data_IF_460939057286
#
_entry.id   IF_460939057286
#
_cell.length_a   1.000
_cell.length_b   1.000
_cell.length_c   1.000
_cell.angle_alpha   90.00
_cell.angle_beta   90.00
_cell.angle_gamma   90.00
#
_symmetry.space_group_name_H-M   'P 1'
#
loop_
_entity.id
_entity.type
_entity.pdbx_description
1 polymer ?
#
# COMPACT_ATOMS: atom_id res chain seq x y z
N UNK A 1 -23.68 -1.24 -17.46
CA UNK A 1 -23.01 -0.51 -18.47
C UNK A 1 -23.48 1.04 -18.83
N UNK A 2 -23.18 2.03 -18.62
CA UNK A 2 -24.12 3.23 -19.80
C UNK A 2 -23.28 2.06 -21.23
N UNK A 3 -24.61 2.72 -22.34
CA UNK A 3 -24.05 2.63 -23.80
C UNK A 3 -24.72 3.49 -23.79
N UNK A 4 -23.52 4.22 -25.47
CA UNK A 4 -23.88 5.19 -25.98
C UNK A 4 -22.36 5.71 -26.47
N UNK A 5 -22.22 6.86 -27.05
CA UNK A 5 -21.27 7.97 -27.18
C UNK A 5 -20.31 7.90 -26.22
N UNK A 6 -19.23 8.25 -26.42
CA UNK A 6 -18.25 8.42 -25.33
C UNK A 6 -18.72 9.69 -24.75
N UNK A 7 -19.37 10.90 -24.84
CA UNK A 7 -19.52 11.99 -24.37
C UNK A 7 -20.60 11.44 -23.52
N UNK A 8 -21.81 10.92 -24.05
CA UNK A 8 -22.79 10.53 -22.96
C UNK A 8 -22.63 9.12 -22.01
N UNK A 9 -21.58 8.79 -21.63
CA UNK A 9 -20.98 7.54 -21.29
C UNK A 9 -20.32 8.90 -20.01
N UNK A 10 -19.56 9.64 -20.44
CA UNK A 10 -19.09 10.57 -19.67
C UNK A 10 -19.76 11.33 -18.50
N UNK A 11 -20.84 11.87 -19.19
CA UNK A 11 -22.03 12.30 -18.41
C UNK A 11 -22.27 11.17 -17.06
N UNK A 12 -22.79 10.30 -17.77
CA UNK A 12 -23.19 9.13 -16.04
C UNK A 12 -22.19 8.93 -15.27
N UNK A 13 -20.86 9.23 -15.52
CA UNK A 13 -19.57 8.82 -14.49
C UNK A 13 -19.51 9.94 -14.11
N UNK A 14 -19.33 11.30 -14.50
CA UNK A 14 -19.72 12.94 -14.01
C UNK A 14 -21.02 12.89 -12.91
N UNK A 15 -22.14 12.31 -13.50
CA UNK A 15 -23.29 12.66 -12.54
C UNK A 15 -22.85 11.71 -11.11
N UNK A 16 -22.42 9.98 -11.47
CA UNK A 16 -22.08 9.44 -10.58
C UNK A 16 -21.28 9.87 -9.35
N UNK A 17 -20.12 10.30 -9.82
CA UNK A 17 -18.99 11.01 -9.03
C UNK A 17 -19.57 12.19 -8.51
N UNK A 18 -20.19 13.12 -9.02
CA UNK A 18 -21.22 14.24 -8.60
C UNK A 18 -21.93 14.01 -7.46
N UNK A 19 -22.98 12.85 -7.71
CA UNK A 19 -23.90 12.73 -7.10
C UNK A 19 -23.81 11.67 -5.53
N UNK A 20 -22.94 10.62 -5.91
CA UNK A 20 -23.20 9.23 -4.80
C UNK A 20 -21.79 9.32 -4.60
N UNK A 21 -20.59 10.24 -4.76
CA UNK A 21 -19.00 10.37 -3.95
C UNK A 21 -18.19 9.24 -4.20
N UNK A 22 -18.39 8.68 -5.59
CA UNK A 22 -17.23 7.66 -6.24
C UNK A 22 -16.39 7.86 -6.66
N UNK A 23 -15.12 7.43 -6.12
CA UNK A 23 -13.73 8.26 -6.52
C UNK A 23 -13.61 7.28 -7.76
N UNK A 24 -13.49 6.17 -8.35
CA UNK A 24 -13.58 5.51 -9.25
C UNK A 24 -14.03 4.59 -9.74
N UNK A 25 -14.44 3.58 -10.75
CA UNK A 25 -14.72 2.42 -11.69
C UNK A 25 -14.06 1.36 -11.71
N UNK A 26 -14.64 -0.18 -11.51
CA UNK A 26 -14.41 -0.85 -11.91
C UNK A 26 -14.74 -1.43 -13.34
N UNK A 27 -14.35 -1.46 -14.69
CA UNK A 27 -14.81 -1.78 -15.86
C UNK A 27 -15.17 -3.24 -15.78
N UNK A 28 -15.78 -3.90 -16.32
CA UNK A 28 -16.25 -4.75 -16.60
C UNK A 28 -16.30 -4.92 -18.40
N UNK A 29 -15.70 -5.55 -18.99
CA UNK A 29 -15.77 -6.08 -20.52
C UNK A 29 -16.91 -7.10 -20.65
N UNK A 30 -17.54 -6.65 -22.31
CA UNK A 30 -18.35 -7.33 -22.95
C UNK A 30 -17.69 -8.07 -23.89
N UNK A 31 -16.57 -7.64 -24.55
CA UNK A 31 -15.88 -8.84 -25.31
C UNK A 31 -14.51 -8.30 -24.89
N UNK A 32 -13.80 -8.96 -24.90
CA UNK A 32 -12.05 -9.09 -24.78
C UNK A 32 -11.27 -8.20 -25.21
N UNK A 33 -10.27 -7.77 -24.97
CA UNK A 33 -9.99 -6.67 -25.92
C UNK A 33 -10.43 -5.18 -26.38
N UNK A 34 -11.36 -5.01 -26.84
CA UNK A 34 -12.13 -4.48 -27.99
C UNK A 34 -12.68 -3.58 -27.07
N UNK A 35 -13.44 -4.03 -25.89
CA UNK A 35 -14.10 -3.16 -24.50
C UNK A 35 -13.23 -2.19 -23.86
N UNK A 36 -11.38 -2.57 -23.84
CA UNK A 36 -10.68 -1.96 -23.36
C UNK A 36 -9.82 -0.53 -24.13
N UNK A 37 -9.89 -1.13 -25.82
CA UNK A 37 -9.44 -0.22 -26.51
C UNK A 37 -10.38 0.69 -26.56
N UNK A 38 -11.82 0.53 -26.54
CA UNK A 38 -12.80 1.43 -27.13
C UNK A 38 -12.61 2.50 -26.20
N UNK A 39 -12.63 2.19 -25.16
CA UNK A 39 -12.48 2.82 -23.40
C UNK A 39 -11.04 3.93 -23.46
N UNK A 40 -9.99 3.19 -23.91
CA UNK A 40 -8.89 4.59 -23.98
C UNK A 40 -9.02 4.87 -25.18
N UNK A 41 -9.77 4.65 -25.83
CA UNK A 41 -9.24 5.53 -27.48
C UNK A 41 -10.11 6.36 -27.06
N UNK A 42 -11.62 6.32 -27.10
CA UNK A 42 -12.56 7.04 -27.05
C UNK A 42 -13.16 8.00 -25.54
N UNK A 43 -13.34 7.00 -24.34
CA UNK A 43 -13.58 7.70 -23.35
C UNK A 43 -12.86 8.64 -22.37
N UNK A 44 -11.25 7.95 -22.19
CA UNK A 44 -10.59 8.34 -21.48
C UNK A 44 -10.06 9.79 -21.93
N UNK A 45 -9.76 10.20 -23.21
CA UNK A 45 -10.11 11.30 -23.74
C UNK A 45 -10.77 13.07 -23.15
N UNK A 46 -12.14 12.26 -23.30
CA UNK A 46 -12.91 12.87 -23.24
C UNK A 46 -13.59 13.27 -21.43
N UNK A 47 -12.96 11.80 -20.69
CA UNK A 47 -12.54 12.33 -19.27
C UNK A 47 -11.60 13.16 -19.09
N UNK A 48 -10.60 13.18 -19.42
CA UNK A 48 -9.50 14.30 -19.55
C UNK A 48 -9.44 15.52 -20.00
N UNK A 49 -10.51 15.76 -20.81
CA UNK A 49 -11.04 17.56 -21.17
C UNK A 49 -11.57 17.87 -20.35
N UNK A 50 -12.64 17.04 -19.49
CA UNK A 50 -13.46 17.31 -18.61
C UNK A 50 -13.12 17.33 -17.23
N UNK A 51 -11.56 17.02 -16.83
CA UNK A 51 -10.56 16.98 -15.70
C UNK A 51 -11.18 15.91 -14.87
N UNK A 52 -12.03 14.71 -15.00
CA UNK A 52 -12.31 13.55 -14.50
C UNK A 52 -11.01 12.71 -14.42
N UNK A 53 -10.47 12.50 -15.33
CA UNK A 53 -9.73 12.09 -15.26
C UNK A 53 -7.94 12.19 -15.56
N UNK A 54 -6.83 11.95 -14.61
CA UNK A 54 -5.26 11.91 -14.58
C UNK A 54 -4.84 12.15 -16.14
N UNK A 55 -4.40 12.85 -16.88
CA UNK A 55 -3.16 12.77 -18.02
C UNK A 55 -1.83 12.04 -17.70
N UNK A 56 -1.73 12.07 -16.21
CA UNK A 56 -0.58 10.87 -16.07
C UNK A 56 -0.56 10.61 -14.44
N UNK A 57 0.67 9.74 -14.15
CA UNK A 57 0.81 9.28 -12.52
C UNK A 57 0.98 10.49 -12.33
N UNK A 58 0.54 10.52 -11.01
CA UNK A 58 0.46 11.52 -9.77
C UNK A 58 2.11 11.15 -9.10
N UNK A 59 2.47 10.13 -8.91
CA UNK A 59 3.79 9.56 -8.38
C UNK A 59 4.54 8.91 -9.87
N UNK A 60 5.43 9.35 -10.79
CA UNK A 60 6.10 8.28 -11.47
C UNK A 60 7.22 7.99 -10.93
N UNK A 61 6.74 6.86 -11.37
CA UNK A 61 7.16 5.22 -11.00
C UNK A 61 7.61 4.95 -9.56
N UNK A 62 6.47 5.98 -8.88
CA UNK A 62 5.84 5.03 -7.47
C UNK A 62 5.37 3.86 -7.28
N UNK A 63 4.78 3.58 -6.58
CA UNK A 63 3.64 2.25 -6.25
C UNK A 63 2.46 3.05 -6.29
N UNK A 64 1.32 1.49 -6.80
CA UNK A 64 0.29 1.63 -6.47
C UNK A 64 -0.50 2.46 -5.42
N UNK A 65 -0.07 2.07 -4.04
CA UNK A 65 -0.42 3.08 -2.83
C UNK A 65 -0.72 4.20 -3.22
N UNK A 66 0.89 4.67 -3.73
CA UNK A 66 0.86 6.14 -3.84
C UNK A 66 0.46 6.56 -4.59
N UNK A 67 0.09 6.21 -5.79
CA UNK A 67 -0.71 6.40 -7.27
C UNK A 67 -2.15 7.20 -6.56
N UNK A 68 -2.43 5.86 -6.17
CA UNK A 68 -3.92 5.68 -5.45
C UNK A 68 -4.26 6.84 -4.30
N UNK A 69 -3.66 7.22 -3.94
CA UNK A 69 -3.65 8.66 -2.74
C UNK A 69 -3.22 9.46 -2.89
N UNK A 70 -2.31 9.82 -4.36
CA UNK A 70 -1.53 11.03 -4.44
C UNK A 70 -0.88 11.35 -3.69
N UNK A 71 -0.02 10.81 -2.83
CA UNK A 71 1.23 11.00 -1.71
C UNK A 71 2.39 10.44 -1.88
N UNK A 72 3.23 11.11 -2.19
CA UNK A 72 5.01 10.28 -2.58
C UNK A 72 5.25 10.02 -1.04
N UNK A 73 6.49 8.68 -0.83
CA UNK A 73 6.17 7.88 0.01
C UNK A 73 5.45 7.31 0.76
N UNK A 74 3.80 7.12 0.38
CA UNK A 74 3.06 6.45 1.22
C UNK A 74 2.86 5.04 0.31
N UNK A 75 3.94 4.37 0.72
CA UNK A 75 4.18 2.99 -0.21
C UNK A 75 3.45 2.24 0.98
N UNK A 76 2.95 2.45 2.12
CA UNK A 76 2.23 1.20 2.98
C UNK A 76 1.26 1.77 3.79
N UNK A 77 0.47 0.84 4.38
CA UNK A 77 -0.67 1.14 5.03
C UNK A 77 -0.47 2.33 5.80
N UNK A 78 -1.45 3.38 5.66
CA UNK A 78 -1.46 4.65 6.74
C UNK A 78 -1.44 4.25 7.78
N UNK A 79 -1.26 4.66 8.98
CA UNK A 79 -0.91 4.70 10.40
C UNK A 79 -2.16 4.26 11.39
N UNK A 80 -3.36 4.88 10.86
CA UNK A 80 -4.55 4.46 11.10
C UNK A 80 -4.99 2.93 10.26
N UNK A 81 -4.71 2.76 9.70
CA UNK A 81 -5.22 0.85 9.22
C UNK A 81 -4.95 0.10 9.90
N UNK A 82 -5.62 -0.96 10.59
CA UNK A 82 -6.37 -2.23 11.52
C UNK A 82 -4.87 -3.01 11.14
N UNK A 83 -4.81 -2.74 9.87
CA UNK A 83 -3.25 -3.54 9.28
C UNK A 83 -2.20 -3.43 9.58
N UNK A 84 -1.92 -2.16 9.99
CA UNK A 84 -0.51 -1.91 10.34
C UNK A 84 0.00 -2.16 11.93
N UNK A 85 -1.21 -2.80 12.42
CA UNK A 85 -0.64 -3.83 13.97
C UNK A 85 0.60 -4.83 13.49
N UNK A 86 -0.03 -4.97 12.10
CA UNK A 86 0.39 -6.74 11.82
C UNK A 86 1.62 -6.80 11.01
N UNK A 87 2.48 -5.45 10.94
CA UNK A 87 3.57 -5.11 10.42
C UNK A 87 4.65 -6.05 10.84
N UNK A 88 5.14 -6.79 10.56
CA UNK A 88 6.23 -7.83 10.88
C UNK A 88 7.64 -6.70 11.14
N UNK A 89 7.83 -6.86 12.24
CA UNK A 89 9.43 -6.45 12.96
C UNK A 89 10.57 -7.70 12.66
N UNK A 90 11.14 -7.39 11.74
CA UNK A 90 12.03 -8.56 11.52
C UNK A 90 13.07 -8.57 12.80
N UNK A 91 13.39 -7.70 12.96
CA UNK A 91 14.39 -7.16 14.52
C UNK A 91 13.97 -8.22 15.29
N UNK A 92 12.70 -8.13 16.11
CA UNK A 92 11.82 -8.57 16.85
C UNK A 92 11.63 -10.48 16.72
N UNK A 93 11.34 -10.49 15.32
CA UNK A 93 11.10 -12.58 15.03
C UNK A 93 12.62 -12.98 15.46
N UNK A 94 13.95 -12.34 14.94
CA UNK A 94 15.00 -12.66 14.94
C UNK A 94 15.09 -13.20 16.94
N UNK A 95 14.68 -11.78 17.48
CA UNK A 95 14.91 -12.03 18.96
C UNK A 95 13.83 -13.44 19.24
N UNK A 96 12.81 -13.13 19.20
CA UNK A 96 11.64 -14.27 19.01
C UNK A 96 11.86 -15.77 19.17
N UNK A 97 12.96 -15.66 17.74
CA UNK A 97 12.89 -16.84 17.39
C UNK A 97 14.84 -17.47 18.09
N UNK A 98 15.67 -16.81 18.39
CA UNK A 98 16.84 -17.07 19.58
C UNK A 98 16.40 -17.61 20.59
N UNK A 99 15.56 -16.58 21.68
CA UNK A 99 14.71 -17.02 22.41
C UNK A 99 13.83 -18.32 22.74
N UNK A 100 13.05 -18.53 22.04
CA UNK A 100 12.63 -19.79 21.67
C UNK A 100 13.85 -21.13 21.72
N UNK A 101 14.49 -20.76 20.75
CA UNK A 101 15.90 -21.65 20.73
C UNK A 101 16.25 -21.76 22.06
N UNK A 102 16.64 -20.82 23.10
CA UNK A 102 17.49 -21.08 24.48
C UNK A 102 16.41 -22.17 25.43
N UNK A 103 14.96 -21.47 25.41
CA UNK A 103 13.78 -22.25 25.53
C UNK A 103 14.22 -23.74 25.34
N UNK A 104 13.79 -24.46 24.47
CA UNK A 104 13.94 -25.59 23.97
C UNK A 104 15.09 -26.19 24.19
N UNK A 105 16.29 -25.07 24.69
CA UNK A 105 17.63 -25.51 25.21
C UNK A 105 17.89 -26.06 26.58
N UNK A 106 16.69 -26.06 27.38
CA UNK A 106 16.67 -26.20 28.68
C UNK A 106 17.24 -24.91 29.41
N UNK A 107 17.31 -23.98 29.28
CA UNK A 107 17.91 -22.71 29.86
C UNK A 107 16.28 -21.99 30.50
N UNK A 108 16.10 -21.97 31.16
CA UNK A 108 15.05 -21.49 32.17
C UNK A 108 15.60 -19.89 32.03
N UNK A 109 14.38 -19.50 31.32
CA UNK A 109 14.49 -17.69 30.55
C UNK A 109 14.72 -16.98 32.26
N UNK A 110 14.76 -17.35 33.09
CA UNK A 110 14.92 -16.22 34.64
C UNK A 110 16.12 -16.23 34.76
N UNK A 111 17.53 -16.74 33.84
CA UNK A 111 18.77 -16.81 33.61
C UNK A 111 19.18 -15.58 32.79
N UNK A 112 18.34 -14.70 32.07
CA UNK A 112 19.22 -14.02 30.82
C UNK A 112 18.52 -12.62 31.40
N UNK A 113 17.67 -12.69 32.27
CA UNK A 113 17.03 -10.92 32.62
C UNK A 113 18.02 -10.68 33.60
N UNK A 114 18.87 -11.88 34.67
CA UNK A 114 19.56 -11.35 35.70
C UNK A 114 20.90 -11.17 35.40
N UNK A 115 21.16 -12.08 34.09
CA UNK A 115 22.59 -11.16 33.93
C UNK A 115 23.16 -9.48 33.20
N UNK A 116 21.91 -9.39 32.70
CA UNK A 116 22.08 -8.14 31.53
C UNK A 116 21.25 -6.80 32.79
N UNK A 117 20.50 -7.23 34.01
CA UNK A 117 20.19 -5.90 34.99
C UNK A 117 20.07 -4.44 34.18
N UNK A 118 18.90 -4.70 33.35
CA UNK A 118 18.28 -3.29 32.91
C UNK A 118 16.97 -2.70 32.34
N UNK A 119 16.90 -1.90 33.36
CA UNK A 119 15.13 -1.72 33.62
C UNK A 119 14.36 -1.05 32.49
N UNK A 120 13.70 -1.45 32.01
CA UNK A 120 12.71 -1.00 30.93
C UNK A 120 12.72 -0.03 29.79
N UNK A 121 13.54 0.41 30.05
CA UNK A 121 13.55 2.00 28.98
C UNK A 121 14.69 2.11 28.14
N UNK A 122 14.67 2.12 26.77
CA UNK A 122 15.56 2.25 25.76
C UNK A 122 17.12 1.21 25.99
N UNK A 123 16.80 0.55 25.37
CA UNK A 123 17.82 0.21 24.41
C UNK A 123 18.48 0.65 23.22
N UNK A 124 19.20 1.45 22.82
CA UNK A 124 19.98 1.56 21.94
C UNK A 124 20.78 1.04 21.43
N UNK A 125 21.25 -0.05 21.05
CA UNK A 125 22.64 -0.73 20.69
C UNK A 125 23.08 0.05 19.52
N UNK A 126 24.17 0.72 20.23
CA UNK A 126 25.25 1.36 19.36
C UNK A 126 26.14 0.03 19.22
N UNK A 127 26.83 -0.02 18.13
CA UNK A 127 27.93 -0.38 17.16
C UNK A 127 28.06 -1.67 17.20
N UNK A 128 27.85 -2.40 15.96
CA UNK A 128 29.32 -3.13 15.39
C UNK A 128 29.36 -2.85 13.92
N UNK A 129 30.63 -2.47 13.36
CA UNK A 129 30.73 -2.17 12.10
C UNK A 129 31.13 -3.59 11.65
N UNK A 130 30.89 -3.63 10.06
CA UNK A 130 30.90 -4.94 9.31
C UNK A 130 31.58 -4.73 8.36
N UNK A 131 32.92 -3.89 8.06
CA UNK A 131 33.86 -3.54 6.59
C UNK A 131 34.13 -5.50 6.07
N UNK A 132 33.79 -4.97 4.87
CA UNK A 132 34.24 -6.15 3.91
C UNK A 132 35.23 -5.76 3.12
N UNK A 133 36.34 -7.01 2.96
CA UNK A 133 37.36 -6.74 2.43
C UNK A 133 37.08 -8.01 1.43
#
# INVERSE_FOLDING_TARGET
>A
MPVGAASMVADVFEQRIREADIDGFNMAYVSNQDSYETAVELLVPELQRRGLMWNDYTVPGGTFRENLYGIPGQTHLPDHHPGTKFKWNATEAHVNSEVRKDEHAGKSGIQLAEALGASPMNVFVAGTAVTVS
#
